data_IF_748526647419
#
_entry.id   IF_748526647419
#
_cell.length_a   1.000
_cell.length_b   1.000
_cell.length_c   1.000
_cell.angle_alpha   90.00
_cell.angle_beta   90.00
_cell.angle_gamma   90.00
#
_symmetry.space_group_name_H-M   'P 1'
#
loop_
_entity.id
_entity.type
_entity.pdbx_description
1 polymer ?
#
# COMPACT_ATOMS: atom_id res chain seq x y z
N UNK A 1 24.40 -41.88 -65.90
CA UNK A 1 25.23 -40.74 -65.67
C UNK A 1 23.73 -39.85 -66.30
N UNK A 2 23.10 -39.15 -65.30
CA UNK A 2 22.37 -38.17 -66.00
C UNK A 2 23.07 -36.44 -64.99
N UNK A 3 23.30 -36.25 -65.89
CA UNK A 3 23.99 -34.61 -65.86
C UNK A 3 22.83 -33.75 -65.07
N UNK A 4 22.54 -33.58 -63.97
CA UNK A 4 22.14 -32.10 -63.14
C UNK A 4 21.67 -30.42 -63.58
N UNK A 5 21.82 -30.25 -64.13
CA UNK A 5 21.78 -28.96 -65.30
C UNK A 5 21.56 -27.65 -63.81
N UNK A 6 23.10 -26.99 -63.81
CA UNK A 6 23.49 -26.38 -62.71
C UNK A 6 22.95 -25.10 -62.69
N UNK A 7 22.11 -24.54 -63.61
CA UNK A 7 21.04 -22.94 -63.79
C UNK A 7 19.79 -23.07 -62.85
N UNK A 8 19.38 -24.55 -62.36
CA UNK A 8 17.81 -23.96 -61.05
C UNK A 8 19.06 -23.94 -59.30
N UNK A 9 19.99 -23.85 -59.40
CA UNK A 9 20.63 -24.13 -58.46
C UNK A 9 21.38 -22.90 -57.87
N UNK A 10 21.30 -21.87 -58.50
CA UNK A 10 21.69 -20.27 -58.18
C UNK A 10 20.62 -19.65 -57.73
N UNK A 11 19.16 -19.77 -58.06
CA UNK A 11 17.89 -19.21 -57.71
C UNK A 11 17.60 -19.66 -56.59
N UNK A 12 17.86 -21.16 -55.80
CA UNK A 12 17.15 -21.22 -55.09
C UNK A 12 18.27 -21.18 -53.62
N UNK A 13 19.54 -20.89 -54.02
CA UNK A 13 20.67 -20.49 -52.86
C UNK A 13 20.31 -19.02 -52.68
N UNK A 14 19.98 -18.02 -54.10
CA UNK A 14 20.02 -16.50 -53.33
C UNK A 14 18.16 -16.56 -53.44
N UNK A 15 17.25 -16.97 -52.71
CA UNK A 15 16.38 -17.32 -52.33
C UNK A 15 15.89 -17.53 -50.78
N UNK A 16 17.47 -18.27 -50.35
CA UNK A 16 17.69 -19.02 -49.43
C UNK A 16 18.18 -18.07 -48.56
N UNK A 17 19.28 -17.21 -49.01
CA UNK A 17 19.79 -15.86 -48.40
C UNK A 17 19.21 -14.67 -48.45
N UNK A 18 17.36 -14.60 -48.87
CA UNK A 18 17.01 -13.12 -48.55
C UNK A 18 16.39 -13.96 -47.42
N UNK A 19 15.71 -15.19 -46.77
CA UNK A 19 15.23 -15.58 -45.81
C UNK A 19 15.95 -15.59 -44.47
N UNK A 20 17.22 -16.02 -44.48
CA UNK A 20 18.15 -15.77 -43.36
C UNK A 20 18.14 -14.46 -42.87
N UNK A 21 18.16 -13.44 -43.63
CA UNK A 21 17.87 -11.64 -43.79
C UNK A 21 17.05 -11.50 -42.99
N UNK A 22 15.79 -12.07 -42.84
CA UNK A 22 14.52 -11.11 -42.19
C UNK A 22 14.16 -11.79 -41.02
N UNK A 23 14.97 -12.87 -40.40
CA UNK A 23 15.02 -13.34 -38.96
C UNK A 23 16.34 -12.84 -37.84
N UNK A 24 17.10 -11.98 -38.20
CA UNK A 24 18.10 -11.26 -37.46
C UNK A 24 17.32 -9.44 -37.25
N UNK A 25 16.58 -9.35 -38.35
CA UNK A 25 15.81 -7.95 -37.75
C UNK A 25 14.96 -8.61 -36.65
N UNK A 26 14.68 -9.46 -35.59
CA UNK A 26 14.09 -9.99 -34.78
C UNK A 26 14.61 -9.83 -33.56
N UNK A 27 15.56 -9.64 -33.16
CA UNK A 27 16.19 -9.09 -31.98
C UNK A 27 15.95 -7.40 -31.77
N UNK A 28 14.53 -7.26 -31.80
CA UNK A 28 14.11 -6.46 -31.01
C UNK A 28 15.31 -6.24 -29.85
N UNK A 29 15.89 -5.31 -29.85
CA UNK A 29 16.19 -4.52 -28.07
C UNK A 29 15.47 -4.62 -27.16
N UNK A 30 15.59 -6.01 -26.67
CA UNK A 30 14.49 -5.57 -25.06
C UNK A 30 15.21 -4.82 -24.10
N UNK A 31 15.04 -3.16 -25.09
CA UNK A 31 15.95 -2.41 -23.54
C UNK A 31 14.86 -3.01 -22.66
N UNK A 32 15.66 -3.40 -21.37
CA UNK A 32 14.63 -3.62 -20.44
C UNK A 32 13.92 -2.95 -19.99
N UNK A 33 12.33 -2.82 -20.08
CA UNK A 33 11.22 -1.95 -19.69
C UNK A 33 11.65 -1.99 -18.45
N UNK A 34 11.28 -1.18 -17.49
CA UNK A 34 10.78 -0.64 -16.35
C UNK A 34 9.49 -1.68 -15.97
N UNK A 35 9.26 -2.59 -14.94
CA UNK A 35 8.35 -3.30 -14.60
C UNK A 35 7.06 -2.41 -13.87
N UNK A 36 7.04 -1.21 -14.44
CA UNK A 36 6.00 -0.54 -13.80
C UNK A 36 5.46 0.49 -14.61
N UNK A 37 4.27 0.63 -15.26
CA UNK A 37 3.92 1.72 -16.35
C UNK A 37 3.52 3.02 -15.59
N UNK A 38 2.93 2.54 -14.50
CA UNK A 38 1.68 3.80 -13.70
C UNK A 38 2.00 3.18 -12.26
N UNK A 39 1.98 4.54 -11.39
CA UNK A 39 1.87 4.63 -10.10
C UNK A 39 0.93 3.38 -9.28
N UNK A 40 -0.13 3.24 -10.08
CA UNK A 40 -1.41 2.12 -9.76
C UNK A 40 -0.43 0.53 -9.74
N UNK A 41 0.09 0.58 -10.93
CA UNK A 41 0.95 -0.65 -11.01
C UNK A 41 2.34 -1.12 -10.73
N UNK A 42 3.27 0.53 -10.11
CA UNK A 42 3.70 0.44 -9.08
C UNK A 42 4.04 0.00 -7.67
N UNK A 43 2.52 0.22 -7.39
CA UNK A 43 2.19 -0.16 -6.07
C UNK A 43 1.56 -1.50 -5.67
N UNK A 44 0.99 -2.21 -6.52
CA UNK A 44 0.79 -3.43 -6.90
C UNK A 44 2.00 -4.80 -7.21
N UNK A 45 2.84 -4.28 -7.64
CA UNK A 45 4.07 -5.28 -8.11
C UNK A 45 5.20 -4.95 -6.94
N UNK A 46 5.50 -3.37 -6.46
CA UNK A 46 6.46 -3.64 -5.18
C UNK A 46 6.10 -3.13 -3.77
N UNK A 47 4.29 -2.97 -3.66
CA UNK A 47 4.04 -3.11 -2.82
C UNK A 47 3.40 -4.90 -1.78
N UNK A 48 3.14 -4.85 -0.34
CA UNK A 48 2.81 -6.03 0.08
C UNK A 48 1.95 -6.86 -0.59
N UNK A 49 2.81 -7.86 -1.02
CA UNK A 49 1.92 -8.71 -1.67
C UNK A 49 0.66 -9.65 -0.85
N UNK A 50 -0.75 -9.46 -1.10
CA UNK A 50 -1.68 -10.37 -0.50
C UNK A 50 -1.36 -12.11 -0.84
N UNK A 51 -1.08 -12.94 0.41
CA UNK A 51 -1.57 -14.02 0.53
C UNK A 51 -2.88 -14.54 0.70
N UNK A 52 -3.15 -15.58 -0.31
CA UNK A 52 -4.44 -16.06 -0.47
C UNK A 52 -4.24 -17.47 -0.44
N UNK A 53 -4.92 -17.97 0.57
CA UNK A 53 -5.80 -19.55 1.25
C UNK A 53 -6.89 -19.47 1.53
N UNK A 54 -7.76 -21.21 0.86
CA UNK A 54 -8.63 -21.41 0.77
C UNK A 54 -9.13 -22.08 2.31
N UNK A 55 -10.36 -22.21 3.03
CA UNK A 55 -11.10 -22.69 4.29
C UNK A 55 -12.25 -22.92 4.01
N UNK A 56 -12.09 -23.64 5.16
CA UNK A 56 -13.69 -24.24 5.36
C UNK A 56 -14.59 -23.77 6.08
N UNK A 57 -15.50 -22.56 5.84
CA UNK A 57 -16.19 -21.92 6.83
C UNK A 57 -16.94 -22.28 7.79
N UNK A 58 -17.27 -23.83 7.54
CA UNK A 58 -18.12 -24.43 8.49
C UNK A 58 -17.63 -24.72 9.66
N UNK A 59 -16.04 -25.01 10.21
CA UNK A 59 -15.44 -24.71 11.23
C UNK A 59 -14.35 -23.70 11.70
N UNK A 60 -13.58 -23.68 12.98
CA UNK A 60 -12.85 -22.55 13.05
C UNK A 60 -11.73 -22.67 12.21
N UNK A 61 -11.36 -21.74 11.95
CA UNK A 61 -9.76 -21.66 11.16
C UNK A 61 -9.20 -20.68 11.83
N UNK A 62 -7.36 -21.11 12.06
CA UNK A 62 -6.32 -20.40 12.95
C UNK A 62 -4.97 -20.68 11.83
N UNK A 63 -4.63 -19.68 11.26
CA UNK A 63 -3.35 -19.31 10.25
C UNK A 63 -2.45 -18.42 10.30
N UNK A 64 -1.58 -18.48 10.44
CA UNK A 64 -0.28 -17.65 10.45
C UNK A 64 0.15 -16.81 8.68
N UNK A 65 -0.02 -15.34 8.58
CA UNK A 65 0.72 -15.03 7.87
C UNK A 65 2.10 -14.74 7.17
N UNK A 66 2.58 -14.55 6.26
CA UNK A 66 4.00 -14.54 6.41
C UNK A 66 4.86 -13.74 7.22
N UNK A 67 4.41 -11.91 7.79
CA UNK A 67 4.82 -11.44 8.80
C UNK A 67 4.41 -11.73 9.93
N UNK A 68 3.97 -12.48 10.57
CA UNK A 68 3.95 -13.44 11.38
C UNK A 68 2.40 -13.27 11.78
N UNK A 69 1.64 -12.23 11.61
CA UNK A 69 0.00 -12.12 12.37
C UNK A 69 -0.26 -13.49 12.41
N UNK A 70 -1.30 -13.21 13.12
CA UNK A 70 -1.80 -15.13 13.62
C UNK A 70 -3.78 -13.95 13.68
N UNK A 71 -4.41 -14.91 12.68
CA UNK A 71 -5.94 -14.99 12.48
C UNK A 71 -6.79 -16.05 12.85
N UNK A 72 -7.66 -16.08 13.59
CA UNK A 72 -8.37 -17.09 13.76
C UNK A 72 -9.82 -16.75 13.62
N UNK A 73 -10.66 -17.46 12.79
CA UNK A 73 -12.00 -17.18 12.43
C UNK A 73 -12.76 -18.68 12.79
N UNK A 74 -13.79 -17.73 13.38
CA UNK A 74 -14.91 -18.69 13.95
C UNK A 74 -15.47 -19.68 13.32
N UNK A 75 -15.86 -20.55 13.25
CA UNK A 75 -17.15 -21.26 12.32
C UNK A 75 -18.67 -20.58 12.17
N UNK A 76 -18.63 -20.01 10.85
CA UNK A 76 -19.89 -19.37 10.53
C UNK A 76 -19.47 -18.30 10.62
N UNK A 77 -18.06 -17.53 10.08
CA UNK A 77 -18.19 -15.96 10.45
C UNK A 77 -18.66 -14.95 9.65
N UNK A 78 -18.47 -16.00 8.26
CA UNK A 78 -18.77 -14.71 7.16
C UNK A 78 -20.52 -15.03 6.66
N UNK A 79 -21.11 -13.98 5.90
CA UNK A 79 -21.82 -13.65 5.37
C UNK A 79 -22.09 -13.47 4.07
N UNK A 80 -23.15 -13.75 3.31
CA UNK A 80 -23.13 -13.34 2.11
C UNK A 80 -24.64 -12.33 1.46
N UNK A 81 -24.88 -11.15 1.71
CA UNK A 81 -26.27 -10.91 1.45
C UNK A 81 -27.35 -11.47 2.92
N UNK A 82 -26.88 -11.43 3.94
CA UNK A 82 -26.91 -10.97 4.78
C UNK A 82 -27.16 -12.81 5.69
N UNK A 83 -26.85 -13.69 4.31
CA UNK A 83 -27.34 -15.54 4.62
C UNK A 83 -26.00 -15.55 4.71
N UNK A 84 -25.72 -16.97 6.12
CA UNK A 84 -24.32 -17.40 6.58
C UNK A 84 -23.75 -18.05 5.23
N UNK A 85 -22.44 -17.71 5.05
CA UNK A 85 -21.47 -19.02 4.27
C UNK A 85 -20.89 -20.05 5.16
N UNK A 86 -21.21 -20.92 3.53
CA UNK A 86 -20.95 -22.04 4.04
C UNK A 86 -19.81 -22.96 3.10
N UNK A 87 -18.90 -23.90 3.21
CA UNK A 87 -17.93 -25.12 2.67
C UNK A 87 -16.71 -23.74 2.43
N UNK A 88 -16.18 -23.70 1.10
CA UNK A 88 -14.98 -23.12 0.66
C UNK A 88 -14.99 -20.87 0.65
N UNK A 89 -14.21 -20.82 1.10
CA UNK A 89 -14.06 -19.34 1.39
C UNK A 89 -12.40 -19.25 0.82
N UNK A 90 -12.31 -18.34 0.56
CA UNK A 90 -11.09 -17.77 -0.26
C UNK A 90 -10.44 -16.32 0.63
N UNK A 91 -9.93 -16.62 1.49
CA UNK A 91 -9.16 -15.29 2.28
C UNK A 91 -8.06 -14.70 1.62
N UNK A 92 -7.98 -13.23 1.63
CA UNK A 92 -7.06 -12.15 0.79
C UNK A 92 -6.72 -11.34 2.25
N UNK A 93 -5.08 -11.91 2.07
CA UNK A 93 -4.69 -11.12 3.55
C UNK A 93 -3.85 -10.41 2.79
N UNK A 94 -3.04 -8.62 3.51
CA UNK A 94 -1.65 -8.38 3.14
C UNK A 94 -1.42 -7.50 4.18
N UNK A 95 -0.03 -7.79 4.39
CA UNK A 95 0.60 -7.43 5.52
C UNK A 95 1.28 -6.53 5.46
N UNK A 96 1.45 -4.99 6.36
CA UNK A 96 1.92 -3.53 5.94
C UNK A 96 2.76 -3.01 7.50
N UNK A 97 3.78 -3.90 7.91
CA UNK A 97 4.52 -4.00 9.34
C UNK A 97 5.60 -2.89 8.72
N UNK A 98 6.72 -2.45 8.02
CA UNK A 98 7.26 -1.47 7.80
C UNK A 98 7.32 -0.41 7.29
N UNK A 99 8.06 0.62 7.11
CA UNK A 99 7.46 1.55 6.38
C UNK A 99 7.77 1.89 4.84
N UNK A 100 8.74 1.41 4.42
CA UNK A 100 8.95 1.16 2.79
C UNK A 100 7.86 0.07 2.63
N UNK A 101 7.09 -0.74 3.19
CA UNK A 101 5.58 -1.80 2.53
C UNK A 101 4.64 -0.53 2.62
N UNK A 102 4.67 0.42 3.50
CA UNK A 102 3.57 0.98 3.46
C UNK A 102 3.82 2.48 2.25
N UNK A 103 4.94 2.91 2.09
CA UNK A 103 4.91 3.50 1.06
C UNK A 103 4.92 3.29 -0.48
N UNK A 104 5.36 2.03 -0.76
CA UNK A 104 5.39 0.73 -1.52
C UNK A 104 3.84 0.52 -2.02
N UNK A 105 3.02 0.49 -1.25
CA UNK A 105 1.51 0.16 -1.32
C UNK A 105 0.77 1.28 -1.49
N UNK A 106 1.32 2.86 -1.67
CA UNK A 106 0.30 3.86 -1.55
C UNK A 106 -0.54 4.32 -0.51
N UNK A 107 0.38 3.47 0.53
CA UNK A 107 -0.68 4.00 1.44
C UNK A 107 -0.54 4.84 2.57
N UNK A 108 -1.17 4.96 4.26
CA UNK A 108 -0.64 5.89 4.75
C UNK A 108 -0.91 6.19 6.10
N UNK A 109 0.09 6.50 7.37
CA UNK A 109 -0.97 6.61 8.51
C UNK A 109 -1.96 7.81 8.99
N UNK A 110 -2.62 8.37 8.26
CA UNK A 110 -3.37 9.65 8.28
C UNK A 110 -4.34 9.03 8.98
N UNK A 111 -4.92 9.48 10.60
CA UNK A 111 -6.01 9.78 10.92
C UNK A 111 -7.14 10.55 10.24
N UNK A 112 -8.50 10.49 10.36
CA UNK A 112 -9.14 11.06 9.49
C UNK A 112 -9.45 12.27 9.78
N UNK A 113 -8.94 12.68 11.31
CA UNK A 113 -8.89 14.09 11.12
C UNK A 113 -7.79 14.67 11.41
N UNK A 114 -7.01 13.99 10.65
CA UNK A 114 -5.88 14.61 9.92
C UNK A 114 -4.58 14.78 10.70
N UNK A 115 -4.68 13.92 12.29
CA UNK A 115 -3.25 13.82 13.04
C UNK A 115 -3.11 12.54 12.24
N UNK A 116 -1.39 12.70 12.53
CA UNK A 116 -0.34 11.62 12.51
C UNK A 116 -0.62 10.58 13.47
N UNK A 117 -0.55 9.37 12.71
CA UNK A 117 -0.45 7.56 13.48
C UNK A 117 0.73 7.22 13.54
N UNK A 118 1.30 7.10 14.54
CA UNK A 118 2.70 6.31 14.86
C UNK A 118 2.03 4.56 14.39
N UNK A 119 2.68 3.83 13.53
CA UNK A 119 2.43 2.50 13.70
C UNK A 119 3.20 1.39 13.84
N UNK A 120 2.26 0.33 14.35
CA UNK A 120 2.85 -0.71 14.89
C UNK A 120 2.67 -1.83 13.66
N UNK A 121 2.00 -1.33 12.61
CA UNK A 121 1.55 -2.25 11.16
C UNK A 121 0.32 -2.26 11.18
N UNK A 122 -0.61 -2.55 10.10
CA UNK A 122 -1.88 -2.92 9.56
C UNK A 122 -1.88 -3.81 8.64
N UNK A 123 -2.89 -4.44 8.24
CA UNK A 123 -3.39 -5.06 7.92
C UNK A 123 -4.50 -4.92 6.78
N UNK A 124 -4.77 -5.40 5.44
CA UNK A 124 -6.01 -5.80 5.03
C UNK A 124 -6.59 -7.26 4.93
N UNK A 125 -7.79 -7.26 5.08
CA UNK A 125 -8.61 -8.73 5.35
C UNK A 125 -10.14 -8.89 4.07
N UNK A 126 -9.62 -9.82 3.45
CA UNK A 126 -10.91 -10.05 2.34
C UNK A 126 -11.43 -11.38 2.70
N UNK A 127 -12.57 -11.56 2.55
CA UNK A 127 -12.99 -13.07 1.97
C UNK A 127 -13.89 -13.07 0.62
N UNK A 128 -14.05 -14.15 -0.08
CA UNK A 128 -14.70 -14.45 -1.15
C UNK A 128 -15.11 -15.89 -1.48
N UNK A 129 -16.52 -16.11 -1.63
CA UNK A 129 -17.04 -17.46 -2.11
C UNK A 129 -17.08 -17.01 -3.89
N UNK A 130 -16.58 -18.05 -4.66
CA UNK A 130 -16.75 -17.97 -6.11
C UNK A 130 -16.03 -16.77 -6.79
N UNK A 131 -15.83 -15.80 -6.32
CA UNK A 131 -14.85 -14.50 -6.86
C UNK A 131 -15.65 -13.13 -6.52
N UNK A 132 -16.78 -13.76 -5.81
CA UNK A 132 -17.50 -12.51 -4.73
C UNK A 132 -17.09 -12.52 -3.37
N UNK A 133 -17.42 -11.33 -3.23
CA UNK A 133 -16.84 -10.74 -1.84
C UNK A 133 -18.09 -10.91 -1.10
N UNK A 134 -17.44 -11.64 -0.12
CA UNK A 134 -18.58 -11.54 1.25
C UNK A 134 -18.93 -10.21 1.70
N UNK A 135 -19.96 -9.95 2.44
CA UNK A 135 -20.75 -8.88 3.13
C UNK A 135 -19.16 -8.65 4.21
N UNK A 136 -19.25 -6.88 4.35
CA UNK A 136 -18.27 -6.54 5.19
C UNK A 136 -18.20 -6.98 6.26
N UNK A 137 -19.31 -6.64 7.00
CA UNK A 137 -20.28 -6.89 8.75
C UNK A 137 -20.20 -8.38 8.78
N UNK A 138 -19.23 -9.12 9.39
CA UNK A 138 -19.50 -10.64 9.83
C UNK A 138 -20.48 -10.91 10.53
N UNK A 139 -20.86 -12.33 10.68
CA UNK A 139 -21.49 -13.31 11.79
C UNK A 139 -20.87 -12.70 13.10
N UNK A 140 -20.08 -13.20 13.18
CA UNK A 140 -18.96 -13.35 14.08
C UNK A 140 -18.02 -12.69 14.44
N UNK A 141 -17.52 -11.84 15.76
CA UNK A 141 -16.33 -11.40 15.46
C UNK A 141 -14.59 -12.61 14.85
N UNK A 142 -13.72 -12.35 14.19
CA UNK A 142 -12.47 -12.96 14.01
C UNK A 142 -11.44 -11.92 15.11
N UNK A 143 -10.66 -13.12 15.67
CA UNK A 143 -9.34 -12.93 16.27
C UNK A 143 -8.47 -12.50 15.71
N UNK A 144 -7.43 -11.50 16.13
CA UNK A 144 -6.12 -11.12 15.28
C UNK A 144 -5.25 -10.80 16.75
N UNK A 145 -4.15 -11.04 16.00
CA UNK A 145 -2.88 -11.25 17.17
C UNK A 145 -1.73 -10.86 16.32
N UNK A 146 -1.28 -9.46 16.14
CA UNK A 146 -0.24 -8.93 15.53
C UNK A 146 0.83 -8.75 16.42
N UNK A 147 2.18 -9.32 15.94
CA UNK A 147 3.40 -9.24 16.72
C UNK A 147 3.72 -8.40 17.49
N UNK A 148 4.25 -7.76 18.38
CA UNK A 148 5.26 -6.46 18.78
C UNK A 148 5.52 -6.27 19.90
N UNK A 149 6.98 -5.80 19.61
CA UNK A 149 8.25 -5.95 20.61
C UNK A 149 7.85 -4.91 21.09
N UNK A 150 6.90 -3.85 21.39
CA UNK A 150 6.62 -2.49 22.19
C UNK A 150 5.86 -3.50 23.77
N UNK A 151 5.69 -2.28 24.34
CA UNK A 151 5.17 -2.60 25.81
C UNK A 151 4.06 -1.47 26.24
N UNK A 152 3.81 -0.51 25.53
CA UNK A 152 2.88 0.37 25.91
C UNK A 152 1.72 -0.11 25.51
N UNK A 153 0.27 0.10 25.66
CA UNK A 153 -0.89 -0.22 24.62
C UNK A 153 -0.87 0.77 23.42
N UNK A 154 -1.53 0.00 22.64
CA UNK A 154 -1.80 0.35 20.88
C UNK A 154 -3.59 0.84 21.19
N UNK A 155 -4.08 1.74 20.18
CA UNK A 155 -5.07 1.70 19.59
C UNK A 155 -5.54 1.16 18.30
N UNK A 156 -7.17 0.54 18.19
CA UNK A 156 -7.06 0.14 17.26
C UNK A 156 -8.12 0.66 16.05
N UNK A 157 -7.60 0.89 14.70
CA UNK A 157 -8.50 1.46 13.60
C UNK A 157 -8.78 0.96 12.78
N UNK A 158 -9.86 1.20 12.02
CA UNK A 158 -10.43 0.47 10.95
C UNK A 158 -10.01 2.00 9.77
N UNK A 159 -9.43 0.97 8.58
CA UNK A 159 -9.69 2.18 7.54
C UNK A 159 -11.01 1.94 6.45
N UNK A 160 -11.19 3.72 6.33
CA UNK A 160 -12.07 4.15 5.50
C UNK A 160 -11.51 4.49 4.10
N UNK A 161 -12.22 3.65 3.13
CA UNK A 161 -12.00 3.86 1.72
C UNK A 161 -12.18 4.62 1.20
N UNK A 162 -12.73 5.84 0.39
CA UNK A 162 -13.66 7.13 0.31
C UNK A 162 -13.35 8.05 1.32
N UNK A 163 -12.31 8.46 1.27
CA UNK A 163 -12.27 9.99 2.57
C UNK A 163 -12.56 11.04 1.37
N UNK A 164 -14.15 11.85 2.12
CA UNK A 164 -14.39 13.43 0.98
C UNK A 164 -14.73 12.97 -0.15
N UNK A 165 -15.78 11.52 -0.03
CA UNK A 165 -16.01 11.18 -1.78
C UNK A 165 -14.53 11.07 -2.94
N UNK A 166 -13.14 11.00 -2.22
CA UNK A 166 -12.19 11.05 -3.45
C UNK A 166 -11.44 9.62 -3.20
N UNK A 167 -11.07 9.12 -3.91
CA UNK A 167 -10.24 7.58 -3.74
C UNK A 167 -9.24 7.59 -2.66
N UNK A 168 -9.51 8.04 -1.61
CA UNK A 168 -8.27 8.15 -1.00
C UNK A 168 -8.71 7.73 0.87
N UNK A 169 -7.68 7.12 1.35
CA UNK A 169 -7.93 6.40 3.05
C UNK A 169 -7.23 6.78 3.84
N UNK A 170 -8.13 7.37 5.25
CA UNK A 170 -7.81 7.38 6.08
C UNK A 170 -8.11 6.76 7.19
N UNK A 171 -7.67 6.59 8.94
CA UNK A 171 -7.94 5.53 9.69
C UNK A 171 -8.91 6.32 10.66
N UNK A 172 -9.46 5.50 11.00
CA UNK A 172 -11.13 5.67 12.19
C UNK A 172 -11.51 5.36 12.95
N UNK A 173 -11.80 5.75 14.47
CA UNK A 173 -12.30 4.74 15.29
C UNK A 173 -13.27 3.52 14.79
N UNK A 174 -12.96 2.23 15.30
CA UNK A 174 -13.72 1.35 14.34
C UNK A 174 -14.83 1.43 15.13
N UNK A 175 -16.41 0.77 14.17
CA UNK A 175 -17.38 0.61 14.72
C UNK A 175 -17.64 -0.02 15.66
N UNK A 176 -18.30 0.17 16.51
CA UNK A 176 -19.03 0.07 17.90
C UNK A 176 -19.60 -1.37 17.37
N UNK A 177 -19.29 -2.54 18.01
CA UNK A 177 -20.35 -3.82 17.63
C UNK A 177 -20.73 -3.95 16.08
N UNK A 178 -20.44 -3.72 15.02
CA UNK A 178 -20.73 -3.52 14.07
C UNK A 178 -21.75 -4.65 13.45
N UNK A 179 -21.34 -6.06 13.92
CA UNK A 179 -21.94 -7.38 13.87
C UNK A 179 -23.43 -7.61 15.04
N UNK A 180 -23.36 -6.64 15.57
CA UNK A 180 -24.25 -7.15 17.02
C UNK A 180 -23.44 -8.11 17.97
N UNK A 181 -22.31 -8.52 17.65
CA UNK A 181 -21.59 -9.56 18.26
C UNK A 181 -20.50 -8.67 19.80
N UNK A 182 -21.00 -9.58 20.83
CA UNK A 182 -19.87 -9.41 22.32
C UNK A 182 -18.67 -9.37 22.03
N UNK A 183 -18.23 -8.12 22.54
CA UNK A 183 -16.61 -8.14 22.67
C UNK A 183 -16.09 -6.83 21.35
N UNK A 184 -16.88 -7.20 20.13
CA UNK A 184 -16.10 -6.48 19.04
C UNK A 184 -15.80 -5.10 19.58
N UNK A 185 -15.57 -4.13 20.02
CA UNK A 185 -15.36 -3.05 19.99
C UNK A 185 -14.43 -2.55 21.33
N UNK A 186 -13.09 -3.66 21.88
CA UNK A 186 -11.72 -2.69 22.14
C UNK A 186 -11.47 -1.60 21.13
N UNK A 187 -10.94 -0.75 22.06
CA UNK A 187 -10.61 0.51 21.09
C UNK A 187 -8.87 0.16 21.25
N UNK A 188 -8.79 0.27 23.11
CA UNK A 188 -7.45 0.10 23.25
C UNK A 188 -6.92 -0.96 23.92
N UNK A 189 -5.72 -1.54 23.76
CA UNK A 189 -5.08 -3.18 23.64
C UNK A 189 -3.61 -3.12 24.17
N UNK A 190 -3.44 -3.65 25.39
CA UNK A 190 -2.27 -3.57 25.98
C UNK A 190 -1.80 -4.85 25.13
N UNK A 191 -0.22 -5.21 25.32
CA UNK A 191 0.67 -6.15 24.45
C UNK A 191 0.67 -7.55 25.35
N UNK A 192 0.34 -8.67 24.95
CA UNK A 192 0.28 -9.83 25.81
C UNK A 192 1.15 -10.79 25.41
N UNK A 193 1.89 -11.77 25.56
CA UNK A 193 3.32 -12.49 25.43
C UNK A 193 3.24 -12.18 23.85
N UNK A 194 3.52 -10.90 23.74
CA UNK A 194 4.30 -10.03 22.49
C UNK A 194 3.15 -9.91 21.03
N UNK A 195 1.92 -10.04 21.92
CA UNK A 195 1.16 -9.23 20.47
C UNK A 195 0.18 -8.58 21.72
N UNK A 196 -0.05 -7.54 19.73
CA UNK A 196 -1.18 -6.96 20.42
C UNK A 196 -2.65 -8.46 19.85
N UNK A 197 -3.58 -8.42 20.84
CA UNK A 197 -4.14 -9.31 20.67
C UNK A 197 -5.87 -8.44 20.73
N UNK A 198 -6.38 -8.36 19.71
CA UNK A 198 -8.04 -7.91 19.33
C UNK A 198 -8.87 -8.61 17.98
N UNK A 199 -10.10 -8.40 18.58
CA UNK A 199 -11.06 -8.64 17.68
C UNK A 199 -11.77 -7.59 16.79
N UNK A 200 -12.13 -8.03 15.72
CA UNK A 200 -12.46 -7.18 14.45
C UNK A 200 -14.57 -8.19 13.98
N UNK A 201 -14.87 -7.28 13.81
CA UNK A 201 -16.35 -7.35 13.29
C UNK A 201 -16.64 -6.96 12.05
N UNK A 202 -15.56 -6.36 11.09
CA UNK A 202 -15.99 -5.99 9.96
C UNK A 202 -14.51 -6.40 8.97
N UNK A 203 -14.73 -6.88 8.28
CA UNK A 203 -13.60 -7.11 6.88
C UNK A 203 -12.96 -5.51 6.48
N UNK A 204 -11.96 -5.84 6.47
CA UNK A 204 -11.01 -4.11 5.38
C UNK A 204 -9.90 -4.64 6.29
N UNK A 205 -9.46 -2.82 6.61
CA UNK A 205 -8.31 -2.77 6.97
C UNK A 205 -8.02 -2.33 7.90
N UNK A 206 -7.30 -3.20 8.85
CA UNK A 206 -7.24 -2.32 10.65
C UNK A 206 -6.15 -2.36 11.06
N UNK A 207 -5.58 -1.17 12.21
CA UNK A 207 -4.41 -0.92 12.37
C UNK A 207 -4.25 -1.04 13.61
N UNK A 208 -3.44 -1.06 13.93
CA UNK A 208 -2.74 -1.08 15.19
C UNK A 208 -1.99 -0.03 15.80
N UNK A 209 -2.55 1.33 15.60
CA UNK A 209 -1.69 2.67 15.96
C UNK A 209 -2.09 3.82 17.37
N UNK A 210 -1.06 4.11 17.39
CA UNK A 210 -1.31 4.75 18.56
C UNK A 210 -1.47 6.55 17.83
N UNK A 211 -1.89 7.45 18.28
CA UNK A 211 -1.41 8.62 18.01
C UNK A 211 0.05 9.27 18.71
N UNK A 212 0.64 9.97 16.94
CA UNK A 212 1.87 10.16 16.94
C UNK A 212 2.06 11.37 17.88
N UNK A 213 1.97 10.49 19.40
CA UNK A 213 2.04 12.01 21.09
C UNK A 213 2.91 12.65 20.54
N UNK A 214 2.53 14.32 20.77
CA UNK A 214 3.52 15.10 20.46
C UNK A 214 2.82 16.34 20.88
N UNK A 215 3.69 17.04 22.05
CA UNK A 215 3.41 17.74 22.75
C UNK A 215 3.55 19.51 22.27
N UNK A 216 3.89 19.50 21.26
CA UNK A 216 4.37 20.88 20.79
C UNK A 216 3.28 21.45 19.25
N UNK A 217 3.17 22.48 19.95
CA UNK A 217 2.51 23.47 18.58
C UNK A 217 2.28 22.58 17.36
N UNK A 218 1.13 22.73 17.02
CA UNK A 218 0.86 22.04 15.80
C UNK A 218 0.67 23.09 14.32
N UNK A 219 1.17 23.01 13.35
CA UNK A 219 0.95 23.44 12.20
C UNK A 219 0.37 23.09 10.63
N UNK A 220 0.54 23.26 9.62
CA UNK A 220 0.27 23.26 8.22
C UNK A 220 1.43 23.23 7.57
N UNK A 221 1.52 21.80 7.00
CA UNK A 221 3.32 21.78 6.29
C UNK A 221 2.32 22.13 4.63
N UNK A 222 3.43 22.70 3.74
CA UNK A 222 2.78 22.55 2.50
C UNK A 222 4.00 22.30 1.53
N UNK A 223 3.82 21.98 0.45
CA UNK A 223 4.71 20.99 -0.64
C UNK A 223 4.43 21.39 -2.00
N UNK A 224 5.17 21.94 -2.41
CA UNK A 224 5.28 22.45 -4.05
C UNK A 224 5.93 21.71 -4.64
N UNK A 225 5.74 21.15 -5.67
CA UNK A 225 6.45 19.90 -7.06
C UNK A 225 6.97 20.85 -7.77
N UNK A 226 8.33 20.89 -8.01
CA UNK A 226 8.27 21.66 -9.41
C UNK A 226 8.49 20.03 -10.07
N UNK A 227 8.80 20.27 -11.87
CA UNK A 227 8.61 19.78 -12.92
C UNK A 227 7.81 18.26 -12.46
N UNK A 228 6.61 18.25 -11.44
CA UNK A 228 5.77 17.12 -11.49
C UNK A 228 5.13 16.78 -12.79
N UNK A 229 5.10 15.49 -13.36
CA UNK A 229 4.67 15.09 -14.71
C UNK A 229 3.49 14.90 -14.70
N UNK A 230 3.10 14.44 -13.47
CA UNK A 230 1.23 14.30 -13.40
C UNK A 230 0.54 14.58 -12.49
N UNK A 231 -0.26 14.13 -12.16
CA UNK A 231 -1.40 14.55 -10.79
C UNK A 231 -1.28 13.95 -9.95
N UNK A 232 -1.55 14.37 -8.22
CA UNK A 232 -1.17 13.82 -7.19
C UNK A 232 -1.74 12.85 -7.22
N UNK A 233 -1.24 11.12 -7.00
CA UNK A 233 -1.71 10.56 -6.59
C UNK A 233 -2.78 9.83 -5.47
N UNK A 234 -3.82 9.09 -5.07
CA UNK A 234 -4.71 8.87 -4.12
C UNK A 234 -4.39 7.48 -3.85
N UNK A 235 -4.86 6.84 -2.97
CA UNK A 235 -4.63 5.71 -1.92
C UNK A 235 -4.82 4.77 -3.13
N UNK A 236 -3.57 3.94 -2.79
CA UNK A 236 -3.07 3.26 -3.66
C UNK A 236 -2.31 2.89 -5.35
N UNK A 237 -2.31 4.80 -5.44
CA UNK A 237 -1.95 5.02 -7.01
C UNK A 237 -3.89 4.63 -7.82
N UNK A 238 -4.84 4.55 -7.29
CA UNK A 238 -6.27 4.78 -8.10
C UNK A 238 -6.44 5.99 -8.93
N UNK A 239 -6.01 6.51 -9.09
CA UNK A 239 -5.77 8.29 -9.62
C UNK A 239 -4.43 8.86 -9.19
N UNK A 240 -3.92 9.28 -10.81
CA UNK A 240 -2.98 10.26 -10.23
C UNK A 240 -1.44 9.61 -10.54
N UNK A 241 -0.54 10.48 -10.40
CA UNK A 241 0.48 9.55 -10.53
C UNK A 241 1.96 9.62 -9.63
N UNK A 242 1.74 10.75 -9.11
CA UNK A 242 2.53 11.46 -8.11
C UNK A 242 2.18 11.38 -6.62
N UNK A 243 2.83 10.36 -5.11
CA UNK A 243 2.78 10.39 -4.27
C UNK A 243 3.93 11.45 -3.79
N UNK A 244 3.40 12.22 -2.61
CA UNK A 244 4.01 13.19 -1.89
C UNK A 244 3.80 12.27 0.13
N UNK A 245 4.83 12.04 0.36
CA UNK A 245 4.78 11.41 2.02
C UNK A 245 6.03 12.62 3.00
N UNK A 246 5.29 12.74 4.64
CA UNK A 246 6.47 13.00 5.14
C UNK A 246 6.49 11.55 6.12
N UNK A 247 7.89 10.92 5.92
CA UNK A 247 7.92 9.69 6.81
C UNK A 247 8.74 10.83 8.11
N UNK A 248 8.10 10.31 9.28
CA UNK A 248 9.26 10.73 10.46
C UNK A 248 9.90 9.87 10.75
N UNK A 249 11.42 10.37 11.67
CA UNK A 249 12.36 9.81 11.87
C UNK A 249 12.30 9.14 13.17
N UNK A 250 13.17 8.18 13.28
CA UNK A 250 12.86 7.41 14.46
C UNK A 250 11.49 6.77 14.95
N UNK A 251 10.13 6.93 14.04
CA UNK A 251 8.94 6.54 14.61
C UNK A 251 8.19 5.86 13.25
N UNK A 252 7.53 4.97 13.17
CA UNK A 252 6.60 4.74 11.96
C UNK A 252 5.62 5.65 11.83
N UNK A 253 5.69 6.52 10.95
CA UNK A 253 4.80 7.25 10.49
C UNK A 253 5.04 7.74 9.01
N UNK A 254 4.10 7.65 8.12
CA UNK A 254 4.48 7.27 6.75
C UNK A 254 2.57 8.75 7.10
N UNK A 255 2.81 9.71 6.47
CA UNK A 255 1.99 10.74 6.56
C UNK A 255 1.63 11.44 4.81
N UNK A 256 0.56 10.67 4.10
CA UNK A 256 -0.14 11.13 2.94
C UNK A 256 0.05 12.68 2.81
N UNK A 257 0.84 13.47 2.03
CA UNK A 257 0.16 14.29 1.55
C UNK A 257 -0.86 14.34 0.39
N UNK A 258 -1.78 14.76 0.37
CA UNK A 258 -2.81 14.59 -0.71
C UNK A 258 -3.83 15.91 -0.93
N UNK A 259 -3.90 17.16 -0.08
CA UNK A 259 -5.12 17.90 -0.14
C UNK A 259 -4.22 19.35 -0.91
N UNK A 260 -4.98 19.52 -2.30
CA UNK A 260 -4.86 20.51 -2.84
C UNK A 260 -4.10 21.72 -2.57
N UNK A 261 -3.04 22.38 -2.94
CA UNK A 261 -2.65 23.49 -2.17
C UNK A 261 -2.29 24.10 -3.02
N UNK A 262 -2.90 24.55 -4.38
CA UNK A 262 -2.52 24.83 -5.77
C UNK A 262 -2.20 24.32 -7.17
N UNK A 263 -1.68 24.51 -8.04
CA UNK A 263 -1.83 23.96 -9.27
C UNK A 263 -0.63 22.28 -9.03
N UNK A 264 0.62 22.67 -8.26
CA UNK A 264 1.51 21.48 -8.00
C UNK A 264 1.95 21.86 -6.40
N UNK A 265 0.62 22.09 -5.87
CA UNK A 265 0.91 21.99 -4.45
C UNK A 265 -0.28 21.04 -3.92
N UNK A 266 0.48 20.36 -2.37
CA UNK A 266 -0.17 19.54 -1.50
C UNK A 266 0.04 20.05 -0.19
N UNK A 267 -0.92 19.91 0.99
CA UNK A 267 -0.49 20.13 2.12
C UNK A 267 -1.05 18.91 3.34
N UNK A 268 -0.37 18.98 4.27
CA UNK A 268 -1.09 18.59 5.37
C UNK A 268 -2.74 19.06 5.89
N UNK A 269 -3.25 18.06 6.61
CA UNK A 269 -4.28 18.91 7.22
C UNK A 269 -4.04 19.78 8.16
N UNK A 270 -5.19 20.78 8.31
CA UNK A 270 -4.65 22.33 8.60
C UNK A 270 -4.53 22.10 10.18
N UNK A 271 -3.15 22.49 10.35
CA UNK A 271 -3.21 22.08 11.96
C UNK A 271 -2.90 20.91 12.75
N UNK A 272 -2.37 20.02 11.69
CA UNK A 272 -2.38 18.69 12.18
C UNK A 272 -0.45 17.79 12.56
N UNK A 273 0.29 18.84 11.53
CA UNK A 273 1.62 18.53 11.61
C UNK A 273 2.42 18.78 12.60
N UNK A 274 2.91 17.91 14.20
CA UNK A 274 4.03 18.86 14.96
C UNK A 274 5.17 19.10 14.75
N UNK A 275 5.33 20.78 15.23
CA UNK A 275 6.39 21.25 15.12
C UNK A 275 7.67 21.04 15.75
N UNK A 276 8.78 20.52 15.31
CA UNK A 276 10.06 20.58 15.76
C UNK A 276 10.08 18.70 15.83
N UNK A 277 9.44 18.17 15.08
CA UNK A 277 9.56 16.73 14.96
C UNK A 277 10.51 16.14 13.18
N UNK A 278 11.63 15.84 13.08
CA UNK A 278 12.25 15.20 12.00
C UNK A 278 11.90 14.61 11.76
N UNK A 279 12.22 14.64 10.12
CA UNK A 279 11.67 13.73 9.68
C UNK A 279 12.05 13.92 7.40
N UNK A 280 11.54 13.41 6.84
CA UNK A 280 11.50 12.87 5.35
C UNK A 280 10.49 13.33 4.49
N UNK A 281 10.48 14.78 3.86
CA UNK A 281 9.59 14.51 2.55
C UNK A 281 9.91 13.27 1.36
N UNK A 282 9.00 12.60 0.86
CA UNK A 282 9.33 12.18 -0.38
C UNK A 282 8.85 12.21 -1.18
N UNK A 283 8.96 12.21 -2.62
CA UNK A 283 8.20 12.52 -3.92
C UNK A 283 9.13 12.00 -4.87
N UNK A 284 7.66 10.51 -5.24
CA UNK A 284 7.96 9.72 -6.44
C UNK A 284 6.92 9.95 -7.29
N UNK A 285 6.96 9.79 -8.67
CA UNK A 285 6.14 9.97 -9.67
C UNK A 285 6.24 8.91 -10.66
N UNK A 286 5.46 7.58 -11.02
CA UNK A 286 5.66 6.96 -11.93
C UNK A 286 4.42 7.24 -13.31
N UNK A 287 4.57 7.66 -14.60
CA UNK A 287 4.21 7.89 -15.27
C UNK A 287 4.96 7.84 -16.62
N UNK A 288 3.55 6.81 -17.58
CA UNK A 288 4.15 6.36 -19.13
C UNK A 288 5.61 5.38 -19.06
N UNK A 289 5.69 4.84 -17.77
CA UNK A 289 7.19 3.98 -17.67
C UNK A 289 8.15 4.94 -16.95
N UNK A 290 8.42 5.88 -16.89
CA UNK A 290 9.23 7.10 -16.28
C UNK A 290 8.93 7.23 -15.31
N UNK A 291 10.08 7.31 -14.55
CA UNK A 291 9.91 7.07 -13.04
C UNK A 291 10.49 8.63 -12.47
N UNK A 292 10.43 9.35 -11.52
CA UNK A 292 10.83 10.09 -10.81
C UNK A 292 10.82 10.75 -9.56
N UNK A 293 11.87 11.05 -8.94
CA UNK A 293 11.75 11.18 -7.24
C UNK A 293 12.38 12.36 -7.20
N UNK A 294 12.09 12.65 -5.54
CA UNK A 294 12.66 13.80 -4.84
C UNK A 294 12.52 13.72 -3.77
N UNK A 295 13.71 14.00 -2.63
CA UNK A 295 13.56 13.95 -1.13
C UNK A 295 13.93 15.15 -0.27
N UNK A 296 13.37 15.59 0.89
CA UNK A 296 14.00 16.64 1.74
C UNK A 296 14.32 16.45 2.67
N UNK A 297 15.20 16.08 3.72
CA UNK A 297 15.34 15.85 5.32
C UNK A 297 14.97 17.43 6.05
N UNK A 298 14.20 17.20 6.92
CA UNK A 298 13.86 18.72 7.22
C UNK A 298 13.50 18.19 8.75
N UNK A 299 13.12 19.44 9.80
CA UNK A 299 12.70 19.88 10.74
C UNK A 299 11.48 19.91 10.61
N UNK A 300 9.90 20.22 11.15
CA UNK A 300 9.02 20.50 11.01
C UNK A 300 9.09 21.92 11.68
N UNK A 301 8.57 23.06 11.29
CA UNK A 301 8.67 24.59 11.49
C UNK A 301 7.68 25.42 11.35
N UNK A 302 6.94 26.03 11.90
CA UNK A 302 5.70 26.84 12.16
C UNK A 302 5.55 26.92 10.58
N UNK A 303 4.25 26.59 9.80
CA UNK A 303 3.64 27.38 8.55
C UNK A 303 4.94 27.07 7.77
N UNK A 304 5.47 25.88 7.66
CA UNK A 304 6.26 25.31 6.62
C UNK A 304 5.88 25.23 5.37
N UNK A 305 6.61 25.84 4.48
CA UNK A 305 6.46 25.68 2.93
C UNK A 305 7.91 25.35 2.30
N UNK A 306 7.68 24.37 1.32
CA UNK A 306 8.88 23.90 0.88
C UNK A 306 8.35 23.49 -0.63
N UNK A 307 10.06 23.52 -1.76
CA UNK A 307 9.77 22.77 -2.79
C UNK A 307 10.37 21.63 -2.77
N UNK A 308 9.89 20.58 -3.55
CA UNK A 308 10.43 19.31 -4.00
C UNK A 308 10.22 19.22 -5.48
N UNK A 309 12.16 19.52 -5.84
CA UNK A 309 12.22 19.32 -7.25
C UNK A 309 12.58 17.43 -7.82
N UNK A 310 11.08 17.41 -8.49
CA UNK A 310 11.32 15.85 -9.21
C UNK A 310 12.34 15.83 -10.54
N UNK A 311 12.90 15.17 -10.40
CA UNK A 311 14.36 14.83 -11.77
C UNK A 311 13.86 13.29 -12.19
N UNK A 312 13.91 13.09 -13.57
CA UNK A 312 14.14 11.18 -13.26
C UNK A 312 14.91 10.18 -13.31
N UNK A 313 14.73 9.57 -12.79
CA UNK A 313 15.38 8.45 -12.27
C UNK A 313 15.20 6.98 -12.46
N UNK A 314 15.77 5.85 -11.56
CA UNK A 314 15.53 4.86 -12.09
C UNK A 314 14.50 3.86 -11.41
N UNK A 315 13.64 3.10 -11.47
CA UNK A 315 12.95 2.19 -10.97
C UNK A 315 13.76 1.47 -9.54
N UNK A 316 15.49 1.37 -9.72
CA UNK A 316 16.08 0.97 -8.27
C UNK A 316 16.14 1.64 -7.92
N UNK A 317 16.53 3.41 -7.68
CA UNK A 317 16.63 4.32 -7.11
C UNK A 317 15.60 4.56 -6.39
N UNK A 318 14.47 4.27 -6.78
CA UNK A 318 13.43 4.46 -5.76
C UNK A 318 13.32 3.79 -5.07
N UNK A 319 13.02 2.27 -5.33
CA UNK A 319 13.37 1.04 -4.14
C UNK A 319 14.12 1.44 -3.18
N UNK A 320 15.30 1.78 -4.03
CA UNK A 320 16.14 1.44 -2.75
C UNK A 320 16.24 2.89 -1.83
N UNK A 321 15.43 3.98 -2.31
CA UNK A 321 15.69 4.78 -1.59
C UNK A 321 14.01 4.99 -0.61
N UNK A 322 13.21 3.75 -0.61
CA UNK A 322 12.03 3.55 -0.14
C UNK A 322 12.36 2.86 0.93
N UNK A 323 12.91 1.61 0.83
CA UNK A 323 13.85 0.78 1.60
C UNK A 323 14.68 1.48 2.29
N UNK A 324 15.20 2.05 2.58
CA UNK A 324 16.07 3.16 3.04
C UNK A 324 14.92 3.59 4.10
N UNK A 325 14.07 3.56 4.26
CA UNK A 325 12.52 4.20 5.17
C UNK A 325 12.86 3.42 6.31
N UNK A 326 12.91 2.04 6.35
CA UNK A 326 13.11 1.05 7.28
C UNK A 326 14.17 1.82 8.52
N UNK A 327 14.92 1.88 8.28
CA UNK A 327 16.14 2.24 9.22
C UNK A 327 16.41 3.66 9.55
N UNK A 328 15.51 4.82 8.73
CA UNK A 328 15.30 6.40 9.24
C UNK A 328 14.89 6.42 10.67
#
# INVERSE_FOLDING_TARGET
>A
MKTLNLKNTLSIIAMALLVTALFQACKKDRTQRNAAYSAAEFTAIFGPQAQRLQINANIANTFTLKGGTKITIPANAFKLNGTTVTGSVVITAAEFLKRSEMVFGGTNTNHISGAPLESDGFIYLNASVNGTNVDKALGANIDIAIATNNTRATQIWEGVEKVDNANQMAWQAPAQNPNGAAGGGVREVLPAAGFYNFQMGNLGWINCDVFYAYTNPKTTTSVTIANNPGSFATFMGYTGETFVFFCAKGSKVVAQLYTPDGPNGVKSYTNMMPVGVEGKYISFSIKNGKYYYADLTTTITANQNISLTLSETTEAAIQQAIDALNNY
#
